data_IF_646361838664
#
_entry.id   IF_646361838664
#
_cell.length_a   1.000
_cell.length_b   1.000
_cell.length_c   1.000
_cell.angle_alpha   90.00
_cell.angle_beta   90.00
_cell.angle_gamma   90.00
#
_symmetry.space_group_name_H-M   'P 1'
#
loop_
_entity.id
_entity.type
_entity.pdbx_description
1 polymer ?
#
# COMPACT_ATOMS: atom_id res chain seq x y z
N UNK A 1 13.78 -4.68 2.46
CA UNK A 1 12.51 -5.81 2.01
C UNK A 1 11.49 -4.33 1.09
N UNK A 2 10.91 -5.17 -0.08
CA UNK A 2 9.96 -4.14 -0.76
C UNK A 2 9.50 -3.41 -0.36
N UNK A 3 9.17 -2.46 -0.92
CA UNK A 3 8.03 -1.37 -0.62
C UNK A 3 7.03 -1.31 -1.87
N UNK A 4 5.88 -1.17 -1.41
CA UNK A 4 4.41 -1.29 -2.12
C UNK A 4 4.03 -0.17 -2.22
N UNK A 5 3.48 0.46 -3.25
CA UNK A 5 1.76 1.86 -3.11
C UNK A 5 0.81 0.81 -3.74
N UNK A 6 0.33 0.61 -2.73
CA UNK A 6 -1.38 0.07 -3.09
C UNK A 6 -2.57 1.38 -3.35
N UNK A 7 -2.81 1.82 -4.62
CA UNK A 7 -3.93 2.81 -4.81
C UNK A 7 -5.20 2.58 -4.47
N UNK A 8 -6.15 2.92 -4.54
CA UNK A 8 -7.06 2.78 -5.16
C UNK A 8 -7.53 3.41 -6.61
N UNK A 9 -8.33 2.72 -7.27
CA UNK A 9 -8.34 2.76 -9.06
C UNK A 9 -9.46 3.77 -9.26
N UNK A 10 -9.97 4.74 -8.00
CA UNK A 10 -10.56 5.73 -8.11
C UNK A 10 -9.46 6.80 -7.88
N UNK A 11 -8.30 6.75 -7.60
CA UNK A 11 -7.78 7.98 -7.16
C UNK A 11 -7.64 8.57 -6.04
N UNK A 12 -8.72 8.27 -5.20
CA UNK A 12 -8.99 9.02 -3.95
C UNK A 12 -7.86 8.25 -2.76
N UNK A 13 -7.32 7.57 -2.94
CA UNK A 13 -6.11 7.03 -1.83
C UNK A 13 -4.84 6.21 -2.25
N UNK A 14 -4.06 6.47 -1.76
CA UNK A 14 -2.95 5.37 -2.09
C UNK A 14 -2.36 5.14 -0.55
N UNK A 15 -1.41 3.77 -0.08
CA UNK A 15 -0.91 3.68 0.70
C UNK A 15 0.05 2.91 0.47
N UNK A 16 1.12 2.95 1.31
CA UNK A 16 3.12 2.90 1.27
C UNK A 16 3.15 1.73 2.27
N UNK A 17 3.23 0.64 1.94
CA UNK A 17 3.23 -0.32 2.89
C UNK A 17 4.60 -1.03 2.46
N UNK A 18 5.86 -1.72 3.50
CA UNK A 18 6.82 -2.79 3.99
C UNK A 18 6.36 -3.66 3.84
N UNK A 19 6.40 -4.80 2.53
CA UNK A 19 5.53 -6.27 2.36
C UNK A 19 6.92 -6.86 1.72
N UNK A 20 6.87 -8.22 2.58
CA UNK A 20 7.64 -9.58 1.40
C UNK A 20 7.19 -9.54 -0.26
N UNK A 21 5.44 -9.51 -0.55
CA UNK A 21 4.88 -9.59 -1.58
C UNK A 21 3.80 -9.00 -2.02
N UNK A 22 3.49 -8.74 -3.10
CA UNK A 22 1.91 -8.18 -3.86
C UNK A 22 0.82 -8.77 -2.79
N UNK A 23 0.83 -9.57 -2.49
CA UNK A 23 -0.75 -10.42 -1.58
C UNK A 23 -0.52 -9.72 -0.10
N UNK A 24 1.10 -9.83 0.46
CA UNK A 24 1.31 -9.32 1.88
C UNK A 24 0.99 -8.01 1.86
N UNK A 25 1.40 -7.17 0.79
CA UNK A 25 0.97 -5.78 0.43
C UNK A 25 -0.94 -5.28 1.07
N UNK A 26 -1.75 -6.28 -0.23
CA UNK A 26 -2.94 -6.05 0.19
C UNK A 26 -3.47 -6.16 1.30
N UNK A 27 -2.72 -7.74 1.72
CA UNK A 27 -3.34 -7.82 3.38
C UNK A 27 -3.40 -6.76 4.41
N UNK A 28 -1.89 -6.23 4.26
CA UNK A 28 -1.79 -5.21 5.17
C UNK A 28 -2.99 -3.93 5.04
N UNK A 29 -2.96 -3.66 3.91
CA UNK A 29 -3.51 -3.01 3.35
C UNK A 29 -4.90 -3.13 4.04
N UNK A 30 -6.07 -3.77 3.93
CA UNK A 30 -6.96 -4.37 4.45
C UNK A 30 -6.59 -4.39 5.99
N UNK A 31 -6.09 -5.00 6.88
CA UNK A 31 -5.59 -5.17 8.20
C UNK A 31 -5.85 -3.75 8.63
N UNK A 32 -4.82 -2.90 7.92
CA UNK A 32 -4.52 -1.37 8.80
C UNK A 32 -6.01 -0.37 8.16
N UNK A 33 -6.50 -0.78 7.64
CA UNK A 33 -7.83 0.24 6.42
C UNK A 33 -8.61 0.35 7.53
N UNK A 34 -9.36 1.37 7.99
CA UNK A 34 -11.04 1.39 8.24
C UNK A 34 -12.29 0.05 7.73
N UNK A 35 -13.10 -0.28 7.95
CA UNK A 35 -13.63 -0.89 7.78
C UNK A 35 -14.61 -1.21 6.75
N UNK A 36 -14.95 0.38 6.15
CA UNK A 36 -15.60 0.74 5.12
C UNK A 36 -14.50 0.23 3.83
N UNK A 37 -13.27 0.39 3.59
CA UNK A 37 -12.45 0.37 2.86
C UNK A 37 -11.97 -1.35 2.30
N UNK A 38 -11.97 -2.11 3.06
CA UNK A 38 -11.98 -3.53 3.45
C UNK A 38 -12.10 -4.00 1.86
N UNK A 39 -13.20 -3.87 1.60
CA UNK A 39 -13.30 -4.20 0.19
C UNK A 39 -12.79 -3.59 -1.18
N UNK A 40 -12.45 -2.28 -0.89
CA UNK A 40 -11.29 -1.36 -2.05
C UNK A 40 -10.34 -2.13 -1.55
N UNK A 41 -9.41 -2.77 -0.68
CA UNK A 41 -8.30 -3.39 -0.79
C UNK A 41 -8.55 -4.40 -1.23
N UNK A 42 -9.14 -5.17 -0.77
CA UNK A 42 -9.20 -6.79 -1.14
C UNK A 42 -9.27 -7.03 -2.76
N UNK A 43 -10.20 -6.41 -2.99
CA UNK A 43 -10.62 -6.13 -4.43
C UNK A 43 -9.24 -5.88 -5.92
N UNK A 44 -9.03 -6.78 -6.51
CA UNK A 44 -8.09 -6.32 -7.27
C UNK A 44 -8.73 -5.35 -8.25
N UNK A 45 -10.21 -5.70 -8.98
CA UNK A 45 -10.68 -4.50 -9.71
C UNK A 45 -10.31 -3.14 -9.18
N UNK A 46 -10.28 -2.95 -7.97
CA UNK A 46 -10.73 -1.87 -7.31
C UNK A 46 -9.67 -0.77 -6.71
N UNK A 47 -8.37 -2.04 -6.61
CA UNK A 47 -6.96 -1.27 -6.00
C UNK A 47 -6.11 -1.92 -6.77
N UNK A 48 -5.16 -0.85 -7.02
CA UNK A 48 -3.62 -1.51 -7.65
C UNK A 48 -3.00 -1.78 -6.57
N UNK A 49 -1.61 -2.73 -6.83
CA UNK A 49 -0.52 -2.76 -6.56
C UNK A 49 1.13 -2.40 -7.28
N UNK A 50 1.47 -1.45 -7.35
CA UNK A 50 2.78 -1.36 -7.70
C UNK A 50 4.41 -1.65 -6.63
N UNK A 51 5.08 -2.08 -7.12
CA UNK A 51 6.59 -1.86 -6.28
C UNK A 51 7.03 -0.66 -6.41
N UNK A 52 7.42 0.03 -5.85
CA UNK A 52 8.42 1.25 -5.30
C UNK A 52 9.75 0.67 -5.76
N UNK A 53 10.81 0.97 -6.72
CA UNK A 53 11.93 0.48 -7.13
C UNK A 53 13.40 1.32 -6.35
N UNK A 54 12.70 2.72 -6.46
CA UNK A 54 13.85 3.24 -5.43
C UNK A 54 12.97 4.14 -4.64
N UNK A 55 12.46 3.23 -3.23
CA UNK A 55 11.76 4.23 -2.22
C UNK A 55 12.53 5.15 -1.88
N UNK A 56 14.47 5.14 -1.34
CA UNK A 56 15.04 5.87 -0.92
C UNK A 56 14.58 7.75 -1.30
N UNK A 57 14.15 7.84 -2.71
CA UNK A 57 13.14 9.26 -3.61
C UNK A 57 12.45 9.27 -3.04
N UNK A 58 11.61 8.95 -2.28
CA UNK A 58 10.27 9.48 -1.55
C UNK A 58 10.59 9.25 -0.24
N UNK A 59 12.16 9.30 -0.07
CA UNK A 59 12.35 9.16 1.75
C UNK A 59 12.32 8.29 2.89
N UNK A 60 11.81 7.36 1.68
CA UNK A 60 11.24 5.87 2.32
C UNK A 60 12.95 4.71 2.65
N UNK A 61 13.08 4.52 3.67
CA UNK A 61 14.27 3.59 3.66
C UNK A 61 14.02 1.87 3.31
N UNK A 62 15.01 1.20 2.92
CA UNK A 62 14.62 -0.07 2.29
C UNK A 62 14.26 -0.86 3.51
N UNK A 63 15.40 -0.57 4.76
CA UNK A 63 15.55 -1.23 5.60
C UNK A 63 13.97 -1.34 6.79
N UNK A 64 13.76 -2.22 8.03
CA UNK A 64 12.88 -2.38 8.53
C UNK A 64 11.74 -3.43 8.42
N UNK A 65 11.08 -3.18 9.74
CA UNK A 65 9.95 -4.09 9.49
C UNK A 65 9.03 -4.13 8.57
N UNK A 66 7.65 -5.46 8.39
CA UNK A 66 7.06 -5.22 7.41
C UNK A 66 5.57 -4.34 8.14
N UNK A 67 4.86 -3.87 7.79
CA UNK A 67 3.92 -3.24 7.75
C UNK A 67 3.17 -1.62 6.97
N UNK A 68 2.65 -1.53 7.60
CA UNK A 68 2.23 0.26 6.52
C UNK A 68 3.04 1.11 7.47
N UNK A 69 3.47 2.21 6.11
CA UNK A 69 4.45 3.38 6.50
C UNK A 69 3.70 4.55 6.38
N UNK A 70 3.00 4.62 5.04
CA UNK A 70 1.94 6.51 4.94
C UNK A 70 0.63 5.48 4.29
N UNK A 71 0.01 6.72 4.57
CA UNK A 71 -0.87 6.88 4.06
C UNK A 71 -1.50 7.96 3.32
N UNK A 72 -1.68 8.44 1.89
CA UNK A 72 -1.77 9.54 0.94
C UNK A 72 -3.32 9.59 0.66
N UNK A 73 -3.66 10.88 1.22
CA UNK A 73 -5.21 11.09 0.48
C UNK A 73 -5.19 12.27 -0.79
N UNK A 74 -6.16 11.88 -1.76
CA UNK A 74 -6.39 12.72 -2.70
C UNK A 74 -6.88 13.62 -2.88
N UNK A 75 -7.05 14.62 -2.96
CA UNK A 75 -8.53 15.57 -2.76
C UNK A 75 -9.16 16.02 -4.34
#
# INVERSE_FOLDING_TARGET
>A
MAIFKVSARDGSVSLVIRARCISCARQIAVQRSPSTEVRLWRDPARSAVTLIENPEQYGYLREGRQGFIERIQHG
#
